data_IF_371301313568
#
_entry.id   IF_371301313568
#
_cell.length_a   1.000
_cell.length_b   1.000
_cell.length_c   1.000
_cell.angle_alpha   90.00
_cell.angle_beta   90.00
_cell.angle_gamma   90.00
#
_symmetry.space_group_name_H-M   'P 1'
#
loop_
_entity.id
_entity.type
_entity.pdbx_description
1 polymer ?
#
# COMPACT_ATOMS: atom_id res chain seq x y z
N UNK A 1 -11.51 9.24 7.27
CA UNK A 1 -12.11 8.86 8.32
C UNK A 1 -12.13 7.16 8.21
N UNK A 2 -13.34 6.73 8.34
CA UNK A 2 -13.57 5.30 8.42
C UNK A 2 -14.55 4.59 7.65
N UNK A 3 -14.91 3.88 7.70
CA UNK A 3 -16.39 3.16 7.83
C UNK A 3 -17.55 4.15 7.84
N UNK A 4 -18.65 4.17 7.05
CA UNK A 4 -20.40 4.85 7.84
C UNK A 4 -20.43 4.11 8.46
N UNK A 5 -20.96 3.99 9.57
CA UNK A 5 -21.66 3.46 10.38
C UNK A 5 -23.04 3.92 11.13
N UNK A 6 -23.67 4.84 9.97
CA UNK A 6 -25.33 4.81 9.94
C UNK A 6 -25.93 3.87 9.70
N UNK A 7 -25.40 2.83 9.21
CA UNK A 7 -26.54 1.47 9.47
C UNK A 7 -26.76 0.70 10.60
N UNK A 8 -25.90 1.61 11.79
CA UNK A 8 -26.27 0.73 12.85
C UNK A 8 -25.37 -0.73 13.32
N UNK A 9 -26.21 -1.99 13.46
CA UNK A 9 -25.75 -3.10 14.12
C UNK A 9 -25.63 -3.56 12.71
N UNK A 10 -26.16 -2.85 11.35
CA UNK A 10 -25.71 -4.40 10.02
C UNK A 10 -24.88 -4.19 9.46
N UNK A 11 -24.11 -2.69 9.98
CA UNK A 11 -22.96 -1.92 9.17
C UNK A 11 -21.94 -3.30 9.03
N UNK A 12 -21.71 -4.07 9.36
CA UNK A 12 -20.91 -5.21 9.38
C UNK A 12 -21.70 -6.47 8.80
N UNK A 13 -22.73 -6.82 8.56
CA UNK A 13 -23.43 -8.16 8.94
C UNK A 13 -23.95 -7.35 7.11
N UNK A 14 -22.80 -8.60 5.98
CA UNK A 14 -22.64 -8.63 4.88
C UNK A 14 -23.73 -9.24 4.37
N UNK A 15 -24.62 -10.06 5.05
CA UNK A 15 -26.16 -10.74 4.41
C UNK A 15 -27.17 -10.00 4.58
N UNK A 16 -27.01 -9.32 5.61
CA UNK A 16 -28.25 -8.24 5.91
C UNK A 16 -28.25 -7.15 5.29
N UNK A 17 -26.75 -6.64 4.69
CA UNK A 17 -26.81 -5.41 3.60
C UNK A 17 -26.94 -5.59 2.40
N UNK A 18 -26.69 -6.80 1.89
CA UNK A 18 -27.48 -7.70 0.63
C UNK A 18 -28.93 -7.28 0.52
N UNK A 19 -29.29 -7.79 1.83
CA UNK A 19 -30.50 -7.63 1.69
C UNK A 19 -31.59 -6.27 1.23
N UNK A 20 -30.85 -5.51 1.64
CA UNK A 20 -32.12 -3.54 2.10
C UNK A 20 -31.16 -3.34 0.74
N UNK A 21 -31.45 -3.75 -0.66
CA UNK A 21 -31.54 -3.13 -1.48
C UNK A 21 -29.87 -2.02 -1.98
N UNK A 22 -29.24 -1.85 -1.18
CA UNK A 22 -27.96 -1.15 -1.41
C UNK A 22 -27.55 -1.57 -2.70
N UNK A 23 -27.80 -0.94 -4.16
CA UNK A 23 -27.57 -2.15 -5.18
C UNK A 23 -26.16 -1.32 -5.61
N UNK A 24 -25.58 -2.42 -6.16
CA UNK A 24 -23.91 -2.12 -6.46
C UNK A 24 -23.18 -3.48 -6.22
N UNK A 25 -23.44 -4.33 -5.61
CA UNK A 25 -23.43 -5.58 -5.15
C UNK A 25 -24.08 -6.38 -6.39
N UNK A 26 -23.94 -6.96 -7.25
CA UNK A 26 -24.03 -8.01 -7.93
C UNK A 26 -23.74 -9.44 -6.81
N UNK A 27 -24.99 -9.84 -6.31
CA UNK A 27 -24.64 -11.46 -5.84
C UNK A 27 -23.52 -12.94 -6.79
N UNK A 28 -22.39 -12.02 -6.14
CA UNK A 28 -21.74 -13.17 -6.88
C UNK A 28 -21.02 -13.51 -5.77
N UNK A 29 -20.21 -14.76 -6.35
CA UNK A 29 -19.25 -15.92 -4.97
C UNK A 29 -18.14 -14.82 -3.95
N UNK A 30 -18.31 -13.39 -4.62
CA UNK A 30 -17.54 -12.65 -3.86
C UNK A 30 -18.32 -11.61 -2.66
N UNK A 31 -19.44 -12.06 -2.14
CA UNK A 31 -20.05 -11.19 -1.51
C UNK A 31 -19.52 -10.76 0.29
N UNK A 32 -18.36 -12.46 0.25
CA UNK A 32 -17.98 -12.48 1.51
C UNK A 32 -16.43 -11.80 1.27
N UNK A 33 -16.22 -11.43 0.38
CA UNK A 33 -14.67 -10.82 0.12
C UNK A 33 -14.66 -9.33 0.77
N UNK A 34 -13.65 -9.33 1.95
CA UNK A 34 -13.57 -7.61 2.52
C UNK A 34 -12.89 -7.03 1.35
N UNK A 35 -14.03 -6.02 1.33
CA UNK A 35 -13.92 -4.88 0.10
C UNK A 35 -12.58 -3.90 0.76
N UNK A 36 -12.38 -4.21 1.78
CA UNK A 36 -10.85 -3.27 1.96
C UNK A 36 -9.89 -3.65 1.40
N UNK A 37 -10.01 -5.09 1.47
CA UNK A 37 -8.60 -6.08 1.02
C UNK A 37 -8.68 -6.37 -0.55
N UNK A 38 -9.84 -5.91 -1.25
CA UNK A 38 -9.76 -5.96 -2.75
C UNK A 38 -9.07 -4.41 -3.09
N UNK A 39 -9.59 -3.17 -2.35
CA UNK A 39 -8.29 -1.91 -2.04
C UNK A 39 -7.04 -2.26 -2.04
N UNK A 40 -6.71 -2.43 -1.05
CA UNK A 40 -5.51 -2.89 -0.96
C UNK A 40 -4.59 -3.27 -1.67
N UNK A 41 -5.21 -4.62 -2.06
CA UNK A 41 -4.17 -5.21 -2.76
C UNK A 41 -4.08 -4.90 -4.06
N UNK A 42 -5.63 -4.04 -4.66
CA UNK A 42 -5.27 -3.12 -6.28
C UNK A 42 -4.01 -1.84 -5.78
N UNK A 43 -3.83 -1.37 -4.71
CA UNK A 43 -2.64 -0.34 -4.42
C UNK A 43 -1.21 -0.99 -4.29
N UNK A 44 -1.10 -2.21 -3.52
CA UNK A 44 0.37 -3.27 -3.41
C UNK A 44 0.18 -3.58 -5.27
N UNK A 45 -0.40 -3.98 -6.35
CA UNK A 45 -0.24 -4.42 -7.64
C UNK A 45 -0.01 -3.15 -7.99
N UNK A 46 -0.20 -1.59 -7.83
CA UNK A 46 0.12 -0.59 -8.60
C UNK A 46 1.83 -0.16 -9.04
N UNK A 47 1.38 -0.21 -10.45
CA UNK A 47 3.11 -0.13 -11.29
C UNK A 47 3.37 1.24 -11.02
N UNK A 48 3.14 2.56 -10.04
CA UNK A 48 3.41 3.18 -9.90
C UNK A 48 3.50 3.33 -8.26
N UNK A 49 4.82 4.10 -7.83
CA UNK A 49 4.76 4.27 -6.15
C UNK A 49 3.45 5.39 -5.93
N UNK A 50 3.18 5.16 -4.75
CA UNK A 50 1.95 5.75 -4.23
C UNK A 50 2.18 6.18 -2.52
N UNK A 51 2.17 7.56 -2.89
CA UNK A 51 2.37 8.46 -1.84
C UNK A 51 0.99 8.78 -1.10
N UNK A 52 0.62 8.56 0.11
CA UNK A 52 -0.39 8.73 1.04
C UNK A 52 -0.18 9.95 1.99
N UNK A 53 -1.00 11.50 1.74
CA UNK A 53 -0.75 12.15 2.21
C UNK A 53 -2.16 12.84 3.46
N UNK A 54 -1.99 12.27 4.34
CA UNK A 54 -2.97 12.18 5.39
C UNK A 54 -2.90 13.27 6.14
N UNK A 55 -4.01 13.64 6.10
CA UNK A 55 -4.07 14.99 6.52
C UNK A 55 -5.50 14.80 7.47
N UNK A 56 -5.99 14.46 8.20
CA UNK A 56 -6.46 14.00 9.33
C UNK A 56 -6.94 12.94 10.12
N UNK A 57 -8.36 12.25 10.53
CA UNK A 57 -8.80 11.37 11.18
C UNK A 57 -8.37 10.48 9.79
N UNK A 58 -7.65 9.31 10.42
CA UNK A 58 -7.67 7.81 9.58
C UNK A 58 -7.94 6.64 10.14
N UNK A 59 -9.06 5.79 10.43
CA UNK A 59 -9.96 5.48 11.51
C UNK A 59 -10.50 4.15 10.66
N UNK A 60 -10.02 2.66 11.02
CA UNK A 60 -10.35 1.58 10.71
C UNK A 60 -9.71 1.45 9.18
N UNK A 61 -10.81 0.83 7.96
CA UNK A 61 -10.11 0.92 6.61
C UNK A 61 -9.61 2.59 6.41
N UNK A 62 -9.91 3.46 6.84
CA UNK A 62 -9.56 4.76 6.82
C UNK A 62 -7.98 4.73 6.55
N UNK A 63 -7.11 3.69 7.65
CA UNK A 63 -5.65 3.32 8.31
C UNK A 63 -5.65 1.69 7.43
N UNK A 64 -6.62 1.27 7.41
CA UNK A 64 -6.19 0.02 6.75
C UNK A 64 -5.54 -0.05 5.80
N UNK A 65 -6.28 1.02 4.96
CA UNK A 65 -5.93 1.07 2.92
C UNK A 65 -5.22 1.60 2.80
N UNK A 66 -3.97 2.20 3.66
CA UNK A 66 -2.79 3.28 3.64
C UNK A 66 -1.46 2.14 3.69
N UNK A 67 -1.60 1.01 4.41
CA UNK A 67 -0.99 0.02 4.77
C UNK A 67 -0.13 -0.75 3.35
N UNK A 68 -0.30 -0.61 1.82
CA UNK A 68 0.21 -0.84 1.25
C UNK A 68 0.79 0.74 0.18
N UNK A 69 0.51 1.56 0.69
CA UNK A 69 1.05 2.72 0.16
C UNK A 69 2.51 2.49 0.22
N UNK A 70 3.58 2.99 -0.57
CA UNK A 70 4.77 3.32 -0.52
C UNK A 70 5.35 3.84 0.67
N UNK A 71 4.59 5.06 1.04
CA UNK A 71 5.38 6.05 1.62
C UNK A 71 3.92 6.73 2.23
N UNK A 72 4.11 7.22 3.58
CA UNK A 72 3.38 7.90 4.39
C UNK A 72 3.49 8.92 4.50
N UNK A 73 3.07 10.14 4.71
CA UNK A 73 3.09 11.37 5.18
C UNK A 73 1.67 11.25 5.96
N UNK A 74 1.89 12.88 7.17
CA UNK A 74 0.74 12.63 8.29
C UNK A 74 1.15 14.84 8.24
N UNK A 75 -0.01 14.87 8.44
CA UNK A 75 -0.27 16.29 9.19
C UNK A 75 -0.46 16.21 10.69
N UNK A 76 0.15 16.87 11.63
CA UNK A 76 0.63 17.34 12.71
C UNK A 76 -0.89 17.12 13.47
N UNK A 77 -1.71 17.47 12.79
CA UNK A 77 -3.36 17.06 13.30
C UNK A 77 -4.08 16.05 12.90
N UNK A 78 -2.91 14.96 12.23
CA UNK A 78 -3.64 13.53 11.70
C UNK A 78 -3.83 12.38 12.97
N UNK A 79 -4.72 12.18 12.63
CA UNK A 79 -4.93 10.59 13.93
C UNK A 79 -5.16 9.11 13.45
N UNK A 80 -4.67 8.24 13.99
CA UNK A 80 -4.78 6.92 13.53
C UNK A 80 -5.27 6.03 14.25
N UNK A 81 -6.23 5.38 13.70
CA UNK A 81 -7.08 4.34 14.81
C UNK A 81 -7.33 2.92 14.10
N UNK A 82 -6.94 1.57 14.75
CA UNK A 82 -7.35 0.20 14.41
C UNK A 82 -8.22 -0.57 15.36
N UNK A 83 -9.50 0.39 15.13
CA UNK A 83 -10.43 0.33 16.06
C UNK A 83 -11.07 -0.99 15.70
N UNK A 84 -10.89 -1.93 15.38
CA UNK A 84 -11.86 -3.23 15.15
C UNK A 84 -12.20 -3.57 16.21
N UNK A 85 -10.96 -4.31 17.06
CA UNK A 85 -11.66 -4.76 18.17
C UNK A 85 -12.23 -4.24 19.23
N UNK A 86 -12.12 -3.21 19.40
CA UNK A 86 -13.77 -2.23 20.30
C UNK A 86 -14.53 -2.71 19.38
N UNK A 87 -14.82 -2.68 17.92
CA UNK A 87 -16.42 -2.70 17.23
C UNK A 87 -16.80 -4.43 17.80
N UNK A 88 -16.10 -5.53 17.99
CA UNK A 88 -16.07 -6.64 18.16
C UNK A 88 -15.70 -7.34 16.82
N UNK A 89 -14.92 -7.02 15.93
CA UNK A 89 -14.38 -7.28 14.74
C UNK A 89 -13.10 -7.41 14.79
N UNK A 90 -12.49 -7.94 13.69
CA UNK A 90 -10.87 -8.29 13.44
C UNK A 90 -10.57 -6.98 12.52
N UNK A 91 -9.27 -6.64 12.52
CA UNK A 91 -8.40 -6.29 11.86
C UNK A 91 -8.95 -6.81 9.76
N UNK A 92 -9.00 -6.02 9.23
CA UNK A 92 -9.37 -6.30 7.45
C UNK A 92 -8.01 -6.10 6.71
N UNK A 93 -8.92 -5.65 5.47
CA UNK A 93 -7.68 -5.21 4.54
C UNK A 93 -6.81 -5.63 4.14
N UNK A 94 -6.37 -7.11 4.67
CA UNK A 94 -4.78 -7.70 4.75
C UNK A 94 -4.11 -7.07 5.57
N UNK A 95 -4.73 -6.42 6.44
CA UNK A 95 -3.68 -5.38 7.63
C UNK A 95 -3.05 -6.50 8.77
N UNK A 96 -3.28 -7.83 8.11
CA UNK A 96 -2.38 -8.62 9.10
C UNK A 96 -1.08 -9.36 8.70
N UNK A 97 -1.18 -8.79 7.10
CA UNK A 97 0.22 -9.29 6.71
C UNK A 97 0.70 -7.66 7.15
N UNK A 98 0.22 -6.56 6.07
CA UNK A 98 0.97 -5.46 6.27
C UNK A 98 1.68 -4.53 7.39
N UNK A 99 0.89 -4.37 8.11
CA UNK A 99 1.12 -4.16 9.59
C UNK A 99 2.42 -4.35 10.12
N UNK A 100 2.16 -5.46 10.70
CA UNK A 100 3.48 -5.78 11.38
C UNK A 100 4.68 -5.71 10.45
N UNK A 101 4.66 -6.30 9.04
CA UNK A 101 5.80 -5.37 8.90
C UNK A 101 6.52 -4.46 8.71
N UNK A 102 5.61 -2.96 8.72
CA UNK A 102 5.88 -1.64 9.00
C UNK A 102 6.10 -1.48 10.20
N UNK A 103 5.45 -1.73 10.75
CA UNK A 103 6.05 -1.36 12.63
C UNK A 103 6.58 -2.35 13.83
N UNK A 104 6.77 -3.72 12.83
CA UNK A 104 6.79 -4.82 13.99
C UNK A 104 5.57 -5.34 14.91
N UNK A 105 5.73 -6.56 15.17
CA UNK A 105 4.93 -7.11 15.44
C UNK A 105 3.84 -7.04 17.07
N UNK A 106 5.36 -6.30 17.62
CA UNK A 106 4.49 -6.09 19.27
C UNK A 106 3.73 -4.74 18.71
N UNK A 107 4.33 -3.64 17.95
CA UNK A 107 3.73 -2.46 17.93
C UNK A 107 2.12 -2.80 17.13
N UNK A 108 2.28 -3.51 16.24
CA UNK A 108 1.29 -3.87 15.97
C UNK A 108 -0.05 -4.48 16.52
N UNK A 109 0.31 -5.51 17.35
CA UNK A 109 -0.73 -5.74 18.48
C UNK A 109 -1.20 -5.07 19.11
N UNK A 110 -0.26 -4.50 19.57
CA UNK A 110 -0.88 -2.97 20.90
C UNK A 110 -1.93 -2.05 20.07
N UNK A 111 -1.39 -1.61 18.77
CA UNK A 111 -2.67 -0.84 18.50
C UNK A 111 -3.85 -1.63 18.32
N UNK A 112 -4.06 -2.91 17.56
CA UNK A 112 -4.89 -3.20 17.24
C UNK A 112 -5.76 -3.94 18.51
N UNK A 113 -5.38 -4.52 19.81
CA UNK A 113 -5.67 -5.29 21.18
C UNK A 113 -6.23 -4.11 21.75
N UNK A 114 -6.16 -2.27 22.16
CA UNK A 114 -6.49 -1.40 22.63
C UNK A 114 -7.41 -0.38 21.55
N UNK A 115 -6.83 -0.48 20.35
CA UNK A 115 -8.26 0.16 19.25
C UNK A 115 -8.07 1.55 19.93
N UNK A 116 -7.29 1.88 20.17
CA UNK A 116 -6.90 3.34 20.78
C UNK A 116 -7.03 3.80 19.07
N UNK A 117 -6.71 5.80 19.41
CA UNK A 117 -6.58 6.17 18.64
C UNK A 117 -5.36 6.75 19.20
N UNK A 118 -4.49 7.19 18.21
CA UNK A 118 -3.17 7.77 18.66
C UNK A 118 -2.53 8.89 17.46
N UNK A 119 -1.87 9.88 17.97
CA UNK A 119 -1.38 11.22 17.21
C UNK A 119 -0.41 10.75 15.92
N UNK A 120 -0.11 11.83 15.02
CA UNK A 120 0.62 11.31 14.31
C UNK A 120 1.85 11.55 14.58
N UNK A 121 2.49 12.15 15.37
CA UNK A 121 3.65 12.04 16.43
C UNK A 121 3.88 10.54 16.74
N UNK A 122 3.65 9.88 17.26
CA UNK A 122 3.17 8.44 17.97
C UNK A 122 3.36 7.56 16.31
N UNK A 123 3.15 7.15 15.62
CA UNK A 123 2.74 6.95 13.82
C UNK A 123 4.11 7.31 13.56
N UNK A 124 5.35 8.25 13.56
CA UNK A 124 6.04 8.70 13.14
C UNK A 124 7.25 7.62 14.38
N UNK A 125 6.96 8.04 15.32
CA UNK A 125 8.11 7.14 16.44
C UNK A 125 8.17 5.72 15.77
N UNK A 126 6.82 4.94 16.11
CA UNK A 126 6.38 3.46 15.24
C UNK A 126 7.26 3.38 13.80
N UNK A 127 7.56 4.53 13.38
CA UNK A 127 8.01 4.33 11.60
C UNK A 127 6.73 3.97 10.65
N UNK A 128 5.43 4.06 11.46
CA UNK A 128 4.99 4.02 10.39
C UNK A 128 4.22 5.07 9.47
N UNK A 129 4.25 6.59 9.54
CA UNK A 129 5.05 7.48 8.64
C UNK A 129 6.30 8.16 8.52
N UNK A 130 6.39 8.82 7.41
CA UNK A 130 7.46 8.67 7.30
C UNK A 130 8.14 10.19 7.89
N UNK A 131 7.26 10.88 8.02
CA UNK A 131 7.50 12.74 7.97
C UNK A 131 5.51 13.35 8.77
N UNK A 132 6.25 14.11 9.52
CA UNK A 132 4.88 15.27 10.15
C UNK A 132 5.02 16.39 9.52
N UNK A 133 4.30 16.65 8.85
CA UNK A 133 4.20 18.95 8.38
C UNK A 133 2.83 19.52 9.20
N UNK A 134 3.19 20.52 9.56
CA UNK A 134 2.35 21.26 9.38
C UNK A 134 0.74 20.86 8.40
N UNK A 135 -0.29 20.65 8.36
CA UNK A 135 -1.32 20.43 7.80
C UNK A 135 -1.34 21.54 6.20
N UNK A 136 -0.63 22.94 6.17
CA UNK A 136 -1.16 23.58 5.19
C UNK A 136 0.22 23.43 4.59
N UNK A 137 1.28 22.47 5.09
CA UNK A 137 2.46 22.08 3.82
C UNK A 137 2.33 20.97 3.34
N UNK A 138 1.43 20.18 4.08
CA UNK A 138 1.39 18.48 3.66
C UNK A 138 1.35 18.09 2.16
N UNK A 139 0.37 18.94 1.10
CA UNK A 139 0.27 18.25 0.02
C UNK A 139 1.51 19.03 -0.55
N UNK A 140 1.84 19.85 -0.12
CA UNK A 140 3.05 20.85 -1.28
C UNK A 140 4.38 19.31 -0.95
N UNK A 141 4.00 18.92 0.08
CA UNK A 141 5.89 18.11 0.43
C UNK A 141 5.40 16.56 0.03
N UNK A 142 4.29 16.03 -0.25
CA UNK A 142 4.01 15.34 -0.60
C UNK A 142 4.56 14.82 -2.73
N UNK A 143 3.84 16.28 -3.24
CA UNK A 143 4.08 16.86 -4.08
C UNK A 143 5.71 16.95 -4.44
N UNK A 144 6.65 17.68 -3.19
CA UNK A 144 7.53 17.52 -3.65
C UNK A 144 8.47 16.14 -4.13
N UNK A 145 7.88 15.47 -3.25
CA UNK A 145 8.43 13.97 -3.11
C UNK A 145 8.11 13.33 -4.57
N UNK A 146 7.05 13.29 -5.08
CA UNK A 146 6.13 12.64 -6.30
C UNK A 146 7.19 13.40 -6.97
N UNK A 147 7.82 14.59 -7.47
CA UNK A 147 8.52 15.56 -8.12
C UNK A 147 9.74 14.71 -8.44
N UNK A 148 9.98 14.11 -7.06
CA UNK A 148 11.51 13.85 -7.18
C UNK A 148 11.76 12.48 -7.47
N UNK A 149 10.78 11.95 -7.07
CA UNK A 149 10.77 9.97 -7.91
C UNK A 149 10.80 11.16 -9.16
N UNK A 150 9.59 11.42 -10.22
CA UNK A 150 8.95 11.17 -11.13
C UNK A 150 9.77 12.38 -11.77
N UNK A 151 10.68 13.00 -11.07
CA UNK A 151 12.03 13.38 -12.40
C UNK A 151 12.93 13.19 -12.59
N UNK A 152 13.35 12.13 -11.88
CA UNK A 152 14.82 12.17 -11.60
C UNK A 152 15.04 10.46 -11.59
N UNK A 153 14.06 9.72 -11.52
CA UNK A 153 13.92 8.72 -12.02
C UNK A 153 13.34 7.53 -12.88
N UNK A 154 14.19 6.60 -13.41
CA UNK A 154 13.64 6.05 -14.46
C UNK A 154 12.52 4.88 -14.30
N UNK A 155 10.87 5.18 -14.66
CA UNK A 155 10.22 4.95 -14.40
C UNK A 155 9.62 3.79 -14.65
N UNK A 156 10.14 2.33 -15.59
CA UNK A 156 10.17 0.73 -15.32
C UNK A 156 11.46 0.48 -14.33
N UNK A 157 12.66 1.46 -13.83
CA UNK A 157 13.45 0.71 -12.79
C UNK A 157 12.89 1.30 -11.14
N UNK A 158 11.76 2.16 -11.45
CA UNK A 158 10.80 2.78 -9.84
C UNK A 158 10.18 1.40 -10.15
N UNK A 159 9.10 0.66 -10.85
CA UNK A 159 8.33 -0.24 -10.80
C UNK A 159 8.94 -1.48 -10.40
N UNK A 160 9.89 -1.84 -11.41
CA UNK A 160 10.81 -3.35 -10.86
C UNK A 160 11.09 -2.92 -9.29
N UNK A 161 12.24 -2.31 -8.68
CA UNK A 161 12.56 -1.76 -7.41
C UNK A 161 11.13 -2.18 -6.33
N UNK A 162 9.94 -1.10 -6.49
CA UNK A 162 8.28 -1.22 -5.66
C UNK A 162 8.20 -2.39 -5.51
N UNK A 163 8.07 -3.46 -6.86
CA UNK A 163 7.69 -5.17 -6.48
C UNK A 163 8.61 -5.62 -6.11
N UNK A 164 9.50 -5.66 -6.09
CA UNK A 164 11.13 -5.87 -5.24
C UNK A 164 11.28 -6.07 -4.01
N UNK A 165 11.08 -4.63 -3.70
CA UNK A 165 11.21 -4.54 -2.35
C UNK A 165 9.66 -5.20 -1.49
N UNK A 166 8.59 -5.26 -2.17
CA UNK A 166 7.29 -5.38 -1.13
C UNK A 166 7.48 -7.07 -1.45
N UNK A 167 7.79 -7.49 -2.68
CA UNK A 167 7.44 -9.08 -2.37
C UNK A 167 8.44 -9.48 -1.92
N UNK A 168 9.69 -9.47 -1.66
CA UNK A 168 11.06 -9.97 -1.04
C UNK A 168 10.91 -9.78 0.70
N UNK A 169 9.67 -9.16 0.84
CA UNK A 169 9.18 -9.15 2.56
C UNK A 169 8.89 -10.53 2.87
N UNK A 170 8.04 -11.53 1.77
CA UNK A 170 8.00 -12.73 2.49
C UNK A 170 8.89 -13.93 1.80
N UNK A 171 9.96 -13.38 1.12
CA UNK A 171 11.36 -14.92 0.91
C UNK A 171 11.66 -14.93 1.99
N UNK A 172 11.47 -16.55 1.68
CA UNK A 172 11.89 -17.67 2.59
C UNK A 172 13.70 -17.16 3.04
N UNK A 173 14.00 -17.22 1.66
CA UNK A 173 15.98 -16.78 1.51
C UNK A 173 16.55 -15.66 0.39
N UNK A 174 17.28 -14.86 1.09
CA UNK A 174 18.31 -14.02 0.08
C UNK A 174 18.54 -14.49 -1.34
N UNK A 175 19.04 -15.50 -1.43
CA UNK A 175 18.95 -16.15 -3.07
C UNK A 175 17.41 -15.57 -3.68
N UNK A 176 16.45 -15.95 -3.40
CA UNK A 176 14.96 -15.47 -4.46
C UNK A 176 14.99 -13.98 -4.89
N UNK A 177 15.71 -13.23 -3.92
CA UNK A 177 15.78 -11.75 -4.11
C UNK A 177 16.99 -11.59 -5.06
N UNK A 178 18.25 -12.60 -5.11
CA UNK A 178 19.53 -12.55 -6.15
C UNK A 178 19.01 -12.71 -7.12
N UNK A 179 18.14 -13.80 -7.52
CA UNK A 179 17.51 -14.10 -8.72
C UNK A 179 17.08 -13.31 -9.61
N UNK A 180 16.11 -12.74 -9.08
CA UNK A 180 14.79 -10.91 -9.67
C UNK A 180 16.21 -10.18 -9.81
N UNK A 181 17.00 -9.47 -8.59
CA UNK A 181 17.93 -8.50 -9.24
C UNK A 181 18.75 -8.77 -10.15
N UNK A 182 19.74 -10.28 -10.46
CA UNK A 182 20.19 -11.02 -11.44
C UNK A 182 19.41 -10.46 -12.69
N UNK A 183 18.03 -10.78 -13.08
CA UNK A 183 17.52 -10.68 -14.10
C UNK A 183 16.81 -8.70 -14.45
N UNK A 184 16.34 -8.64 -13.09
CA UNK A 184 16.46 -7.05 -13.51
C UNK A 184 17.17 -6.33 -13.64
N UNK A 185 18.71 -6.34 -13.29
CA UNK A 185 19.90 -5.48 -13.69
C UNK A 185 20.17 -5.76 -15.22
N UNK A 186 20.44 -7.14 -15.38
CA UNK A 186 20.85 -7.80 -17.03
C UNK A 186 19.85 -7.06 -17.54
N UNK A 187 18.83 -7.16 -17.85
CA UNK A 187 17.58 -6.56 -18.43
C UNK A 187 17.71 -4.81 -18.67
N UNK A 188 17.89 -4.36 -17.43
CA UNK A 188 17.65 -2.98 -17.29
C UNK A 188 18.83 -2.41 -18.22
N UNK A 189 19.91 -3.14 -17.80
CA UNK A 189 20.97 -2.65 -18.20
C UNK A 189 21.25 -2.19 -19.37
N UNK A 190 20.72 -2.78 -20.32
CA UNK A 190 20.60 -2.95 -22.12
C UNK A 190 19.44 -1.85 -22.60
N UNK A 191 19.09 -1.10 -22.05
CA UNK A 191 18.23 0.07 -21.69
C UNK A 191 18.24 1.44 -22.17
N UNK A 192 17.50 2.46 -23.43
CA UNK A 192 18.48 3.58 -23.33
C UNK A 192 18.19 4.29 -22.19
N UNK A 193 17.33 3.98 -21.13
CA UNK A 193 16.95 4.71 -19.48
C UNK A 193 18.33 4.25 -19.03
N UNK A 194 18.77 3.14 -19.01
CA UNK A 194 20.26 2.85 -18.18
C UNK A 194 21.23 4.07 -18.77
N UNK A 195 21.56 3.78 -20.49
CA UNK A 195 22.72 5.10 -21.22
C UNK A 195 22.02 6.50 -20.27
N UNK A 196 20.97 6.74 -20.26
CA UNK A 196 20.26 7.89 -20.23
C UNK A 196 21.10 8.16 -18.73
N UNK A 197 20.82 7.54 -17.75
CA UNK A 197 20.80 7.70 -16.69
C UNK A 197 22.92 7.57 -15.90
N UNK A 198 23.56 6.78 -17.10
CA UNK A 198 24.77 7.16 -16.89
C UNK A 198 25.31 8.60 -17.33
N UNK A 199 25.28 8.67 -18.57
CA UNK A 199 25.36 10.03 -19.69
C UNK A 199 25.01 11.52 -18.71
N UNK A 200 23.62 11.54 -18.55
CA UNK A 200 22.87 12.70 -17.77
C UNK A 200 23.78 13.15 -16.43
N UNK A 201 24.29 11.85 -15.92
CA UNK A 201 25.50 11.96 -14.79
C UNK A 201 26.66 12.42 -14.56
N UNK A 202 27.24 11.57 -16.11
CA UNK A 202 28.68 12.59 -16.55
C UNK A 202 28.33 13.82 -16.99
N UNK A 203 27.55 14.27 -17.82
CA UNK A 203 27.53 15.29 -18.01
C UNK A 203 27.16 16.30 -17.37
N UNK A 204 26.34 15.92 -15.82
CA UNK A 204 25.80 17.46 -14.97
C UNK A 204 24.60 17.47 -15.19
N UNK A 205 23.58 16.98 -15.98
CA UNK A 205 22.30 17.90 -16.43
C UNK A 205 21.35 16.71 -15.89
N UNK A 206 19.84 17.13 -16.03
CA UNK A 206 18.68 16.53 -15.52
C UNK A 206 18.69 15.57 -16.61
N UNK A 207 18.56 14.16 -16.40
CA UNK A 207 17.97 12.70 -16.91
C UNK A 207 16.73 13.21 -17.72
N UNK A 208 16.61 12.37 -18.71
CA UNK A 208 15.20 12.20 -19.28
C UNK A 208 14.96 10.87 -19.87
N UNK A 209 14.34 10.10 -18.83
CA UNK A 209 13.96 8.82 -19.53
C UNK A 209 13.11 8.54 -20.22
N UNK A 210 13.23 8.29 -21.44
CA UNK A 210 12.16 7.94 -22.71
C UNK A 210 11.42 6.49 -22.41
N UNK A 211 11.73 5.84 -21.50
CA UNK A 211 11.03 4.11 -21.14
C UNK A 211 9.82 4.19 -20.43
N UNK A 212 8.43 3.90 -20.83
CA UNK A 212 7.00 3.89 -20.27
C UNK A 212 7.12 2.78 -19.48
N UNK A 213 6.29 2.35 -18.83
CA UNK A 213 5.95 1.87 -17.47
C UNK A 213 4.99 1.05 -18.43
N UNK A 214 3.98 1.21 -19.59
CA UNK A 214 3.36 0.64 -20.68
C UNK A 214 3.70 0.11 -21.69
N UNK A 215 5.02 -0.33 -22.23
CA UNK A 215 5.68 -0.54 -23.11
C UNK A 215 6.84 -1.52 -23.19
N UNK A 216 7.64 -0.73 -21.70
CA UNK A 216 8.96 -1.29 -21.12
C UNK A 216 9.02 -1.92 -20.05
N UNK A 217 8.45 -2.73 -19.48
CA UNK A 217 8.67 -3.48 -18.26
C UNK A 217 9.23 -4.81 -19.22
N UNK A 218 10.40 -5.63 -18.62
CA UNK A 218 10.74 -6.83 -19.00
C UNK A 218 9.68 -8.17 -19.02
N UNK A 219 10.12 -9.25 -20.21
CA UNK A 219 9.43 -10.70 -20.01
C UNK A 219 9.42 -11.11 -19.10
N UNK A 220 10.47 -11.05 -17.70
CA UNK A 220 10.48 -11.92 -17.10
C UNK A 220 9.12 -11.14 -15.88
N UNK A 221 9.09 -9.95 -15.93
CA UNK A 221 7.49 -9.21 -15.15
C UNK A 221 6.18 -9.31 -15.66
N UNK A 222 5.36 -9.81 -14.56
CA UNK A 222 4.87 -10.12 -13.36
C UNK A 222 5.86 -11.52 -13.15
N UNK A 223 7.17 -12.20 -12.35
CA UNK A 223 7.59 -13.04 -11.88
C UNK A 223 7.09 -14.00 -10.75
N UNK A 224 6.30 -13.70 -10.37
CA UNK A 224 5.19 -13.85 -9.47
C UNK A 224 3.87 -14.55 -10.06
N UNK A 225 3.51 -15.22 -9.17
CA UNK A 225 2.04 -15.64 -9.68
C UNK A 225 1.00 -15.11 -8.60
N UNK A 226 -0.29 -14.54 -8.90
CA UNK A 226 -1.01 -14.04 -8.09
C UNK A 226 -1.84 -15.62 -7.17
N UNK A 227 -1.93 -15.03 -6.09
CA UNK A 227 -3.22 -16.22 -5.65
C UNK A 227 -4.47 -16.27 -5.76
N UNK A 228 -5.02 -16.86 -6.18
CA UNK A 228 -6.47 -16.24 -5.88
C UNK A 228 -7.28 -16.63 -4.64
N UNK A 229 -8.37 -15.61 -4.58
CA UNK A 229 -9.07 -15.67 -3.56
C UNK A 229 -9.79 -16.96 -3.68
N UNK A 230 -9.85 -17.44 -2.16
CA UNK A 230 -10.52 -18.84 -1.86
C UNK A 230 -11.43 -18.56 -0.57
N UNK A 231 -12.43 -18.80 -0.13
CA UNK A 231 -13.35 -18.60 0.95
C UNK A 231 -12.90 -19.87 1.48
N UNK A 232 -12.66 -19.98 3.10
CA UNK A 232 -12.32 -20.52 4.20
C UNK A 232 -12.86 -20.76 4.94
N UNK A 233 -14.35 -19.89 5.50
CA UNK A 233 -15.28 -20.29 5.73
C UNK A 233 -16.52 -21.02 5.31
N UNK A 234 -16.98 -21.61 6.27
CA UNK A 234 -18.37 -22.95 6.14
C UNK A 234 -19.02 -22.05 5.33
N UNK A 235 -20.42 -23.03 5.42
CA UNK A 235 -21.89 -22.65 4.76
C UNK A 235 -22.38 -22.05 5.32
N UNK A 236 -21.74 -21.01 6.52
CA UNK A 236 -22.95 -20.25 6.97
C UNK A 236 -23.47 -20.99 8.57
N UNK A 237 -23.40 -21.78 8.93
CA UNK A 237 -23.83 -22.42 9.86
C UNK A 237 -23.59 -21.80 11.43
#
# INVERSE_FOLDING_TARGET
>A
AGADLSSGAKTFDYDKRSSDGEAGRTASEDIQRDGGGRVTLRIFNSLKPVIGAINGAAVGIGVTMQLPMDIRLASDNARFGFVFNRRGINPEAASSWFLPRLVGIQQALDWCFTGRIFPAQEALDAGFVKAVYPQAELLDKAKELAREIADNTAAVSTTLTRHMMWRMLGASHPMEAHIVDSAAIYSRGKTEDAREGVMSFLEKRKPTYPVKVSDGMPSFFPWWEEPEFKWIGGDGS
#
